data_IF_877811863525
#
_entry.id   IF_877811863525
#
_cell.length_a   1.000
_cell.length_b   1.000
_cell.length_c   1.000
_cell.angle_alpha   90.00
_cell.angle_beta   90.00
_cell.angle_gamma   90.00
#
_symmetry.space_group_name_H-M   'P 1'
#
loop_
_entity.id
_entity.type
_entity.pdbx_description
1 polymer ?
#
# COMPACT_ATOMS: atom_id res chain seq x y z
N UNK A 1 28.91 -9.84 7.92
CA UNK A 1 27.28 -10.07 7.10
C UNK A 1 27.81 -8.91 6.01
N UNK A 2 26.81 -9.34 4.73
CA UNK A 2 26.80 -8.89 3.73
C UNK A 2 26.32 -7.87 4.12
N UNK A 3 26.48 -6.02 3.20
CA UNK A 3 26.07 -5.33 3.74
C UNK A 3 25.00 -4.72 2.57
N UNK A 4 23.76 -5.13 2.59
CA UNK A 4 22.81 -4.54 1.26
C UNK A 4 22.36 -2.93 1.53
N UNK A 5 22.76 -2.41 0.58
CA UNK A 5 22.38 -1.23 -0.03
C UNK A 5 21.24 -0.78 -0.09
N UNK A 6 20.55 -0.09 -0.12
CA UNK A 6 19.20 0.27 -1.05
C UNK A 6 17.98 -0.21 -0.31
N UNK A 7 18.29 -1.09 0.61
CA UNK A 7 17.00 -1.84 1.28
C UNK A 7 16.67 -1.13 2.80
N UNK A 8 15.45 -1.19 3.11
CA UNK A 8 15.17 -0.53 4.61
C UNK A 8 15.35 -1.49 5.48
N UNK A 9 14.96 -2.52 5.20
CA UNK A 9 14.95 -3.47 6.00
C UNK A 9 13.88 -4.03 6.54
N UNK A 10 12.73 -3.31 6.56
CA UNK A 10 11.65 -3.73 7.41
C UNK A 10 9.91 -3.90 6.23
N UNK A 11 9.28 -4.73 6.79
CA UNK A 11 7.84 -4.63 6.09
C UNK A 11 7.54 -4.03 7.31
N UNK A 12 6.32 -3.27 6.96
CA UNK A 12 5.05 -3.15 8.07
C UNK A 12 3.89 -3.95 7.50
N UNK A 13 3.90 -4.17 8.79
CA UNK A 13 2.27 -5.38 8.92
C UNK A 13 1.33 -4.43 9.34
N UNK A 14 0.05 -4.32 8.74
CA UNK A 14 -1.45 -3.93 9.35
C UNK A 14 -2.41 -4.78 8.95
N UNK A 15 -2.96 -5.80 10.75
CA UNK A 15 -4.23 -6.25 10.64
C UNK A 15 -5.22 -5.00 11.05
N UNK A 16 -6.17 -4.97 9.79
CA UNK A 16 -7.50 -4.24 9.74
C UNK A 16 -8.41 -4.55 10.59
N UNK A 17 -8.40 -6.24 11.08
CA UNK A 17 -9.53 -6.80 11.88
C UNK A 17 -8.93 -6.26 13.31
N UNK A 18 -8.05 -6.26 13.77
CA UNK A 18 -7.38 -6.20 15.00
C UNK A 18 -6.91 -4.80 15.26
N UNK A 19 -6.65 -3.96 14.27
CA UNK A 19 -6.04 -3.14 14.37
C UNK A 19 -4.34 -2.81 15.07
N UNK A 20 -3.78 -4.24 14.52
CA UNK A 20 -2.54 -4.31 15.37
C UNK A 20 -1.47 -3.75 14.36
N UNK A 21 -0.63 -3.08 14.52
CA UNK A 21 0.41 -2.85 13.53
C UNK A 21 1.97 -3.12 14.06
N UNK A 22 2.93 -3.95 12.88
CA UNK A 22 3.60 -4.92 13.81
C UNK A 22 4.65 -4.43 12.42
N UNK A 23 6.05 -4.85 12.67
CA UNK A 23 7.20 -4.60 11.51
C UNK A 23 8.11 -6.04 11.74
N UNK A 24 7.96 -6.47 10.57
CA UNK A 24 8.85 -7.79 10.08
C UNK A 24 9.81 -7.14 9.26
N UNK A 25 11.47 -8.11 9.90
CA UNK A 25 12.68 -7.69 8.98
C UNK A 25 12.35 -8.53 7.81
N UNK A 26 12.88 -7.72 6.62
CA UNK A 26 12.71 -8.17 5.56
C UNK A 26 14.05 -9.10 4.60
N UNK A 27 15.15 -9.20 5.52
CA UNK A 27 16.45 -9.80 5.00
C UNK A 27 16.17 -11.08 4.41
N UNK A 28 15.43 -11.99 4.55
CA UNK A 28 14.75 -13.24 3.98
C UNK A 28 14.12 -12.93 2.12
N UNK A 29 13.63 -11.76 2.17
CA UNK A 29 13.25 -11.46 1.01
C UNK A 29 14.23 -10.77 -0.14
N UNK A 30 15.24 -10.55 0.10
CA UNK A 30 16.47 -9.51 -0.66
C UNK A 30 16.85 -10.39 -1.91
N UNK A 31 16.84 -11.80 -1.92
CA UNK A 31 17.20 -12.65 -2.68
C UNK A 31 15.86 -12.50 -4.20
N UNK A 32 14.57 -11.71 -3.94
CA UNK A 32 13.20 -11.45 -4.82
C UNK A 32 13.87 -10.15 -5.17
N UNK A 33 14.53 -9.33 -5.11
CA UNK A 33 15.26 -8.09 -5.19
C UNK A 33 13.59 -7.09 -4.87
N UNK A 34 12.94 -7.08 -4.20
CA UNK A 34 11.93 -6.51 -3.38
C UNK A 34 10.82 -6.30 -4.76
N UNK A 35 9.94 -5.31 -4.33
CA UNK A 35 8.73 -4.82 -5.06
C UNK A 35 8.15 -6.21 -5.49
N UNK A 36 7.83 -6.41 -6.73
CA UNK A 36 6.67 -7.61 -6.85
C UNK A 36 7.89 -8.72 -6.04
N UNK A 37 8.35 -9.09 -6.95
CA UNK A 37 9.52 -10.58 -6.16
C UNK A 37 9.01 -10.88 -5.12
N UNK A 38 9.38 -9.22 -3.95
CA UNK A 38 8.92 -9.91 -2.01
C UNK A 38 7.69 -9.86 -2.59
N UNK A 39 6.73 -9.00 -2.86
CA UNK A 39 4.85 -9.44 -2.59
C UNK A 39 4.54 -10.56 -2.86
N UNK A 40 5.19 -10.96 -4.36
CA UNK A 40 4.38 -12.86 -4.92
C UNK A 40 5.17 -13.64 -3.80
N UNK A 41 6.28 -13.31 -3.13
CA UNK A 41 6.79 -14.08 -2.15
C UNK A 41 5.76 -14.68 -1.38
N UNK A 42 5.65 -13.16 -0.58
CA UNK A 42 4.84 -13.06 0.70
C UNK A 42 3.55 -13.98 0.35
N UNK A 43 3.02 -13.72 -0.90
CA UNK A 43 1.53 -14.01 -1.52
C UNK A 43 1.55 -15.53 -0.94
N UNK A 44 2.62 -16.23 -1.85
CA UNK A 44 2.77 -17.70 -2.00
C UNK A 44 3.02 -17.98 -0.66
N UNK A 45 3.70 -17.77 0.28
CA UNK A 45 4.08 -18.60 1.39
C UNK A 45 2.41 -18.08 2.73
N UNK A 46 1.75 -17.05 2.20
CA UNK A 46 0.85 -16.93 3.61
C UNK A 46 -0.56 -16.83 2.81
N UNK A 47 -0.98 -16.75 1.77
CA UNK A 47 -2.13 -16.45 1.26
C UNK A 47 -2.74 -17.63 0.55
N UNK A 48 -3.70 -18.62 0.84
CA UNK A 48 -4.34 -19.68 0.42
C UNK A 48 -4.73 -19.74 -0.97
N UNK A 49 -4.36 -20.79 -1.78
CA UNK A 49 -4.38 -20.64 -3.16
C UNK A 49 -5.92 -20.59 -3.46
N UNK A 50 -6.83 -20.80 -3.06
CA UNK A 50 -8.33 -20.95 -3.41
C UNK A 50 -8.73 -19.78 -2.60
N UNK A 51 -8.17 -18.74 -2.15
CA UNK A 51 -8.68 -18.00 -1.05
C UNK A 51 -9.47 -16.78 -1.94
N UNK A 52 -11.32 -16.57 -1.59
CA UNK A 52 -11.59 -15.64 -2.25
C UNK A 52 -10.99 -13.95 -1.71
N UNK A 53 -11.22 -13.22 -3.24
CA UNK A 53 -10.55 -11.88 -3.46
C UNK A 53 -11.09 -11.08 -1.83
N UNK A 54 -12.20 -10.88 -1.75
CA UNK A 54 -12.83 -10.14 -0.41
C UNK A 54 -12.58 -11.21 0.64
N UNK A 55 -12.28 -11.92 1.34
CA UNK A 55 -11.74 -12.32 2.18
C UNK A 55 -11.19 -12.19 3.00
N UNK A 56 -11.34 -11.60 4.70
CA UNK A 56 -10.23 -11.29 5.50
C UNK A 56 -8.96 -11.78 5.37
N UNK A 57 -8.50 -12.59 5.13
CA UNK A 57 -7.36 -13.03 4.76
C UNK A 57 -6.49 -12.98 3.41
N UNK A 58 -7.56 -12.21 2.42
CA UNK A 58 -6.70 -11.81 1.29
C UNK A 58 -5.56 -10.55 1.94
N UNK A 59 -4.69 -10.86 1.35
CA UNK A 59 -3.60 -9.64 1.45
C UNK A 59 -3.87 -8.44 0.58
N UNK A 60 -3.29 -7.33 0.74
CA UNK A 60 -2.92 -5.81 -0.36
C UNK A 60 -1.72 -5.88 0.32
N UNK A 61 -0.26 -5.96 -0.95
CA UNK A 61 0.71 -6.04 -0.44
C UNK A 61 1.47 -4.45 -1.37
N UNK A 62 1.91 -3.91 -0.85
CA UNK A 62 2.73 -2.43 -1.52
C UNK A 62 3.68 -2.94 -0.91
N UNK A 63 4.90 -3.17 -2.34
CA UNK A 63 6.11 -3.31 -2.26
C UNK A 63 7.09 -2.06 -3.28
N UNK A 64 8.48 -1.86 -2.84
CA UNK A 64 9.01 -1.01 -3.22
C UNK A 64 10.59 -1.57 -3.88
N UNK A 65 11.48 -1.28 -4.61
CA UNK A 65 12.32 -1.90 -4.84
C UNK A 65 13.42 -1.08 -4.31
N UNK A 66 14.87 -1.59 -4.31
CA UNK A 66 16.28 -1.26 -3.55
C UNK A 66 16.92 -0.09 -4.44
N UNK A 67 16.24 0.20 -5.68
CA UNK A 67 16.58 1.87 -6.25
C UNK A 67 15.70 2.53 -5.88
N UNK A 68 14.76 2.31 -5.18
CA UNK A 68 13.20 3.40 -4.79
C UNK A 68 13.81 4.38 -3.40
N UNK A 69 13.22 5.40 -4.01
CA UNK A 69 14.03 6.83 -3.11
C UNK A 69 15.69 6.96 -3.27
N UNK A 70 16.52 6.49 -3.93
CA UNK A 70 18.09 6.80 -4.13
C UNK A 70 18.18 7.20 -5.31
N UNK A 71 17.57 7.89 -5.96
CA UNK A 71 17.43 9.51 -6.59
C UNK A 71 18.15 8.62 -8.14
N UNK A 72 17.50 7.61 -8.67
CA UNK A 72 17.86 6.76 -9.77
C UNK A 72 16.59 7.19 -10.55
N UNK A 73 17.44 7.71 -11.94
CA UNK A 73 16.10 7.99 -13.38
C UNK A 73 15.15 6.67 -13.11
N UNK A 74 13.77 7.21 -13.21
CA UNK A 74 12.74 5.90 -13.50
C UNK A 74 12.56 4.93 -12.06
N UNK A 75 13.51 5.15 -11.10
CA UNK A 75 13.19 3.80 -10.13
C UNK A 75 11.83 3.84 -9.14
N UNK A 76 11.26 5.21 -8.99
CA UNK A 76 9.88 5.43 -8.40
C UNK A 76 8.67 4.90 -8.29
N UNK A 77 8.52 3.68 -9.02
CA UNK A 77 7.21 2.75 -9.29
C UNK A 77 6.74 1.93 -8.02
N UNK A 78 6.08 2.12 -7.32
CA UNK A 78 5.33 1.35 -6.70
C UNK A 78 4.58 0.03 -6.96
N UNK A 79 4.61 -1.01 -6.95
CA UNK A 79 3.90 -2.34 -7.17
C UNK A 79 3.21 -2.19 -5.80
N UNK A 80 2.02 -3.01 -6.54
CA UNK A 80 0.88 -3.40 -5.27
C UNK A 80 0.21 -4.98 -5.52
N UNK A 81 0.77 -5.93 -5.17
CA UNK A 81 0.34 -7.34 -5.65
C UNK A 81 -0.66 -7.19 -4.18
N UNK A 82 -1.97 -8.31 -5.05
CA UNK A 82 -3.43 -8.63 -4.36
C UNK A 82 -3.92 -10.04 -5.26
N UNK A 83 -5.00 -10.26 -4.97
CA UNK A 83 -5.70 -11.31 -5.61
C UNK A 83 -7.03 -10.44 -6.65
N UNK A 84 -7.12 -11.17 -7.50
CA UNK A 84 -7.87 -10.29 -8.84
C UNK A 84 -9.14 -10.42 -8.16
N UNK A 85 -10.46 -9.30 -8.36
CA UNK A 85 -11.76 -9.80 -7.91
C UNK A 85 -12.36 -10.16 -9.21
N UNK A 86 -12.08 -10.21 -10.28
CA UNK A 86 -12.56 -10.22 -11.95
C UNK A 86 -11.96 -11.38 -12.66
N UNK A 87 -10.86 -11.90 -11.81
CA UNK A 87 -10.31 -13.01 -12.92
C UNK A 87 -11.32 -14.62 -12.23
N UNK A 88 -11.10 -14.84 -13.29
CA UNK A 88 -11.57 -16.82 -13.24
C UNK A 88 -10.59 -17.48 -11.98
N UNK A 89 -10.85 -17.79 -11.11
CA UNK A 89 -9.88 -18.70 -10.13
C UNK A 89 -9.17 -17.31 -9.32
N UNK A 90 -9.28 -16.48 -9.27
CA UNK A 90 -8.66 -15.37 -8.53
C UNK A 90 -7.75 -15.17 -8.58
N UNK A 91 -6.94 -15.46 -9.09
CA UNK A 91 -5.13 -15.21 -9.54
C UNK A 91 -4.77 -14.08 -8.68
N UNK A 92 -3.68 -14.23 -8.24
CA UNK A 92 -2.72 -13.28 -7.99
C UNK A 92 -2.04 -12.33 -8.90
N UNK A 93 -2.29 -11.24 -9.13
CA UNK A 93 -2.12 -10.33 -9.36
C UNK A 93 -1.30 -8.86 -9.17
N UNK A 94 -0.95 -7.96 -10.34
CA UNK A 94 0.17 -6.44 -9.48
C UNK A 94 -0.66 -5.27 -9.95
N UNK A 95 -0.48 -4.39 -9.50
CA UNK A 95 -0.50 -2.83 -10.26
C UNK A 95 0.56 -2.17 -10.12
N UNK A 96 1.26 -1.67 -10.98
CA UNK A 96 2.00 -0.43 -10.55
C UNK A 96 1.99 0.86 -10.73
N UNK A 97 1.89 1.77 -9.73
CA UNK A 97 1.76 3.08 -9.74
C UNK A 97 3.29 3.95 -9.63
N UNK A 98 3.20 5.09 -10.08
CA UNK A 98 4.06 5.63 -10.05
C UNK A 98 3.90 7.22 -8.77
N UNK A 99 5.00 8.14 -9.38
CA UNK A 99 4.64 9.61 -8.28
C UNK A 99 5.34 9.61 -7.10
N UNK A 100 5.60 9.90 -6.15
CA UNK A 100 6.39 9.89 -4.98
C UNK A 100 6.20 8.95 -3.92
N UNK A 101 4.69 8.26 -3.39
CA UNK A 101 4.63 7.31 -2.66
C UNK A 101 5.09 6.45 -2.15
N UNK A 102 6.00 5.91 -3.78
CA UNK A 102 6.93 4.47 -3.34
C UNK A 102 8.08 5.01 -2.46
N UNK A 103 8.62 6.24 -2.90
CA UNK A 103 9.97 7.32 -2.45
C UNK A 103 9.75 7.36 -1.02
N UNK A 104 8.90 7.60 -0.39
CA UNK A 104 8.09 8.73 0.79
C UNK A 104 8.19 7.34 1.55
N UNK A 105 7.58 6.39 1.35
CA UNK A 105 7.52 4.61 1.35
C UNK A 105 8.78 3.88 2.10
N UNK A 106 9.80 4.05 1.31
CA UNK A 106 11.81 3.64 1.36
C UNK A 106 12.12 4.72 2.15
N UNK A 107 11.25 6.50 2.70
CA UNK A 107 12.16 7.19 3.06
C UNK A 107 11.49 6.80 4.90
N UNK A 108 10.21 6.48 5.35
CA UNK A 108 9.77 5.83 6.27
C UNK A 108 10.69 5.18 6.81
N UNK A 109 11.32 4.42 6.10
CA UNK A 109 12.27 3.32 6.58
C UNK A 109 11.57 1.42 6.36
N UNK A 110 10.69 1.57 5.07
CA UNK A 110 9.67 0.50 4.69
C UNK A 110 10.31 0.19 3.61
N UNK A 111 10.57 -1.75 2.81
CA UNK A 111 10.51 -2.14 1.65
C UNK A 111 8.98 -2.57 1.36
N UNK A 112 7.93 -2.39 2.07
CA UNK A 112 7.03 -2.90 1.61
C UNK A 112 5.84 -2.46 2.78
N UNK A 113 4.41 -2.92 2.54
CA UNK A 113 3.56 -2.59 3.70
C UNK A 113 2.34 -3.97 3.52
N UNK A 114 2.38 -4.89 3.80
CA UNK A 114 1.22 -6.22 4.34
C UNK A 114 0.19 -5.93 4.80
N UNK A 115 -1.28 -5.58 4.42
CA UNK A 115 -2.14 -5.46 5.06
C UNK A 115 -3.29 -6.15 4.76
N UNK A 116 -3.47 -6.99 5.91
CA UNK A 116 -4.80 -8.21 5.94
C UNK A 116 -6.17 -7.71 7.05
N UNK A 117 -6.64 -8.36 7.53
CA UNK A 117 -7.80 -8.46 7.86
C UNK A 117 -9.20 -7.63 7.35
N UNK A 118 -9.96 -6.92 7.67
CA UNK A 118 -11.10 -6.35 6.90
C UNK A 118 -11.76 -5.06 8.35
N UNK A 119 -11.48 -3.88 8.48
CA UNK A 119 -12.10 -2.88 9.48
C UNK A 119 -13.59 -3.08 9.21
N UNK A 120 -14.12 -2.56 10.66
CA UNK A 120 -15.04 -2.17 11.13
C UNK A 120 -15.74 -1.42 10.57
N UNK A 121 -15.17 -0.33 10.21
CA UNK A 121 -15.06 0.90 9.31
C UNK A 121 -14.48 1.73 9.00
N UNK A 122 -14.78 2.87 7.94
CA UNK A 122 -13.48 3.05 6.99
C UNK A 122 -12.41 3.64 7.72
N UNK A 123 -11.48 3.61 7.44
CA UNK A 123 -10.10 3.85 8.29
C UNK A 123 -9.22 3.90 6.81
N UNK A 124 -7.99 4.86 7.27
CA UNK A 124 -6.75 5.59 7.03
C UNK A 124 -5.52 4.67 6.84
N UNK A 125 -4.57 4.39 6.59
CA UNK A 125 -2.73 4.36 7.15
C UNK A 125 -2.49 5.54 7.32
N UNK A 126 -2.01 6.05 8.50
CA UNK A 126 -1.31 7.39 8.25
C UNK A 126 0.15 6.63 8.91
N UNK A 127 1.49 7.26 8.04
CA UNK A 127 2.54 6.73 8.47
C UNK A 127 3.21 8.26 8.56
N UNK A 128 3.85 8.93 9.42
CA UNK A 128 4.24 10.04 9.88
C UNK A 128 5.43 10.04 10.84
N UNK A 129 6.77 10.75 10.38
CA UNK A 129 8.31 10.52 11.08
C UNK A 129 8.22 8.85 11.75
N UNK A 130 7.85 7.81 11.11
CA UNK A 130 8.07 6.61 11.86
C UNK A 130 7.34 5.99 13.15
N UNK A 131 6.24 6.78 13.33
CA UNK A 131 4.86 7.20 13.82
C UNK A 131 3.77 5.82 12.77
N UNK A 132 3.39 4.95 13.26
CA UNK A 132 2.16 4.46 12.68
C UNK A 132 1.29 4.31 12.99
N UNK A 133 -0.04 4.80 12.51
CA UNK A 133 -1.62 4.61 13.12
C UNK A 133 -2.57 4.71 11.95
N UNK A 134 -3.52 3.69 12.26
CA UNK A 134 -4.96 3.61 11.60
C UNK A 134 -5.89 4.85 12.48
N UNK A 135 -6.25 5.67 11.24
CA UNK A 135 -7.55 6.59 11.81
C UNK A 135 -8.98 6.41 10.87
N UNK A 136 -9.64 7.50 11.40
CA UNK A 136 -10.96 7.13 11.16
C UNK A 136 -11.33 8.06 10.08
N UNK A 137 -11.44 7.20 8.58
CA UNK A 137 -12.01 7.84 7.36
C UNK A 137 -13.71 8.07 6.87
N UNK A 138 -14.15 7.52 7.57
CA UNK A 138 -15.71 7.71 7.99
C UNK A 138 -16.34 9.20 7.25
N UNK A 139 -15.75 10.10 7.39
CA UNK A 139 -15.44 11.89 6.44
C UNK A 139 -15.67 11.78 5.44
N UNK A 140 -14.29 11.03 4.77
CA UNK A 140 -13.99 11.21 3.28
C UNK A 140 -14.68 9.43 2.19
N UNK A 141 -15.01 8.92 3.46
CA UNK A 141 -16.25 7.46 2.65
C UNK A 141 -17.16 8.26 1.77
N UNK A 142 -17.10 7.65 0.92
CA UNK A 142 -18.42 8.09 -0.54
C UNK A 142 -17.52 9.22 -1.53
N UNK A 143 -16.65 10.30 -0.94
CA UNK A 143 -15.89 11.15 -1.62
C UNK A 143 -14.66 10.15 -2.69
N UNK A 144 -14.95 11.16 -4.02
CA UNK A 144 -13.92 10.90 -5.27
C UNK A 144 -12.75 11.37 -4.42
N UNK A 145 -11.58 10.55 -4.90
CA UNK A 145 -10.08 10.67 -4.91
C UNK A 145 -9.72 12.46 -4.75
N UNK A 146 -10.21 13.09 -5.79
CA UNK A 146 -9.75 14.61 -5.41
C UNK A 146 -10.03 15.23 -4.08
N UNK A 147 -11.32 15.30 -3.58
CA UNK A 147 -12.18 15.18 -2.59
C UNK A 147 -11.24 14.90 -1.33
N UNK A 148 -11.18 13.72 -1.43
CA UNK A 148 -10.63 13.07 -0.43
C UNK A 148 -8.92 13.35 -0.21
N UNK A 149 -8.12 13.72 -0.99
CA UNK A 149 -6.87 14.33 -1.36
C UNK A 149 -7.38 15.85 -0.86
N UNK A 150 -8.10 16.56 -1.11
CA UNK A 150 -7.88 17.43 -0.78
C UNK A 150 -7.99 17.91 0.70
N UNK A 151 -9.50 17.03 1.14
CA UNK A 151 -9.22 16.90 2.49
C UNK A 151 -8.08 16.88 3.80
N UNK A 152 -7.65 15.45 3.07
CA UNK A 152 -6.35 15.09 3.46
C UNK A 152 -4.99 16.34 4.01
N UNK A 153 -4.80 16.95 2.85
CA UNK A 153 -4.40 18.18 2.65
C UNK A 153 -4.69 19.57 3.75
N UNK A 154 -5.96 19.75 4.01
CA UNK A 154 -6.34 20.46 5.00
C UNK A 154 -6.24 20.05 6.44
N UNK A 155 -6.53 18.86 6.35
CA UNK A 155 -5.77 18.82 8.07
C UNK A 155 -4.74 17.97 8.10
N UNK A 156 -3.77 17.69 7.62
CA UNK A 156 -2.57 17.46 7.78
C UNK A 156 -1.26 17.97 7.11
N UNK A 157 -1.77 18.91 6.04
CA UNK A 157 -0.84 20.03 5.16
C UNK A 157 -0.30 19.25 4.14
N UNK A 158 0.30 19.87 2.99
CA UNK A 158 1.16 19.57 1.60
C UNK A 158 1.82 18.62 1.70
N UNK A 159 2.40 18.28 2.64
CA UNK A 159 3.90 17.51 2.33
C UNK A 159 3.73 16.28 2.80
N UNK A 160 2.14 15.57 2.72
CA UNK A 160 2.06 14.03 2.63
C UNK A 160 1.51 13.90 1.11
N UNK A 161 2.15 12.59 1.25
CA UNK A 161 2.18 11.97 -0.44
C UNK A 161 0.54 10.87 0.32
N UNK A 162 -0.49 10.85 -0.87
CA UNK A 162 -1.91 9.83 -0.71
C UNK A 162 -1.86 8.95 -1.24
N UNK A 163 -2.13 8.24 -1.64
CA UNK A 163 -3.14 7.14 -2.17
C UNK A 163 -4.56 6.26 -1.89
N UNK A 164 -5.47 6.92 -2.46
CA UNK A 164 -6.91 6.38 -2.10
C UNK A 164 -7.36 5.95 -3.35
N UNK A 165 -8.59 5.80 -2.92
CA UNK A 165 -9.67 4.86 -3.89
C UNK A 165 -10.82 5.95 -3.89
N UNK A 166 -11.51 6.08 -4.72
CA UNK A 166 -13.22 6.22 -4.66
C UNK A 166 -14.36 5.86 -4.95
N UNK A 167 -15.25 6.43 -4.91
CA UNK A 167 -16.62 5.48 -4.66
C UNK A 167 -16.47 4.29 -5.65
N UNK A 168 -15.76 4.07 -6.80
CA UNK A 168 -16.17 2.94 -7.39
C UNK A 168 -15.64 1.66 -6.45
N UNK A 169 -14.00 1.80 -6.22
CA UNK A 169 -13.49 1.24 -5.24
C UNK A 169 -14.40 0.63 -3.77
N UNK A 170 -14.77 1.71 -3.24
CA UNK A 170 -15.63 1.73 -2.18
C UNK A 170 -17.09 0.71 -2.31
N UNK A 171 -17.57 0.11 -3.16
CA UNK A 171 -18.56 -0.03 -4.16
C UNK A 171 -17.93 -1.52 -5.08
N UNK A 172 -17.00 -1.87 -4.58
CA UNK A 172 -16.49 -3.08 -4.95
C UNK A 172 -16.26 -3.47 -6.62
N UNK A 173 -16.42 -2.22 -7.78
CA UNK A 173 -15.80 -2.43 -8.63
C UNK A 173 -14.96 -2.62 -9.27
N UNK A 174 -15.03 -4.05 -9.73
CA UNK A 174 -13.66 -4.90 -10.83
C UNK A 174 -12.74 -4.41 -11.11
N UNK A 175 -12.65 -2.91 -11.54
CA UNK A 175 -11.88 -2.32 -12.52
C UNK A 175 -11.60 -0.96 -11.97
N UNK A 176 -11.68 -1.02 -10.41
CA UNK A 176 -11.83 0.18 -10.01
C UNK A 176 -10.15 0.28 -9.57
N UNK A 177 -9.90 1.84 -9.40
CA UNK A 177 -8.20 2.00 -9.25
C UNK A 177 -7.60 2.87 -7.63
N UNK A 178 -6.47 2.84 -6.94
CA UNK A 178 -5.83 3.28 -6.35
C UNK A 178 -5.33 4.34 -7.32
N UNK A 179 -5.49 5.75 -6.76
CA UNK A 179 -4.93 6.83 -7.01
C UNK A 179 -4.08 7.66 -6.39
N UNK A 180 -2.98 8.53 -6.93
CA UNK A 180 -1.96 9.10 -5.47
C UNK A 180 -2.33 10.71 -6.28
N UNK A 181 -2.14 11.19 -5.40
CA UNK A 181 -1.75 12.76 -5.18
C UNK A 181 -1.54 13.80 -6.73
N UNK A 182 -0.30 12.58 -7.35
CA UNK A 182 -0.57 13.26 -8.51
C UNK A 182 -0.96 12.81 -9.70
N UNK A 183 -2.06 12.04 -9.55
CA UNK A 183 -3.01 11.49 -10.60
C UNK A 183 -2.42 10.09 -11.14
N UNK A 184 -1.81 9.64 -10.69
CA UNK A 184 -0.92 8.35 -10.97
C UNK A 184 -1.75 7.21 -10.57
N UNK A 185 -2.09 6.37 -11.07
CA UNK A 185 -2.91 4.97 -10.75
C UNK A 185 -2.24 3.67 -10.56
N UNK A 186 -2.55 2.86 -9.93
CA UNK A 186 -2.60 1.38 -9.89
C UNK A 186 -4.13 0.93 -10.41
N UNK A 187 -4.10 0.20 -10.86
CA UNK A 187 -5.47 -0.55 -11.79
C UNK A 187 -5.99 -1.58 -11.49
N UNK A 188 -6.15 -2.61 -12.23
CA UNK A 188 -6.49 -3.84 -12.22
C UNK A 188 -7.61 -4.46 -10.57
N UNK A 189 -8.45 -3.20 -10.49
CA UNK A 189 -9.23 -4.16 -9.42
C UNK A 189 -8.95 -3.52 -8.11
N UNK A 190 -7.62 -2.92 -8.08
CA UNK A 190 -7.28 -2.55 -6.84
C UNK A 190 -8.01 -1.70 -5.65
N UNK A 191 -8.39 -0.63 -6.57
CA UNK A 191 -9.56 -0.09 -5.67
C UNK A 191 -10.27 -1.21 -5.31
N UNK A 192 -10.83 -2.09 -5.70
CA UNK A 192 -11.97 -2.97 -5.23
C UNK A 192 -11.46 -3.39 -3.74
N UNK A 193 -10.24 -4.14 -3.86
CA UNK A 193 -9.27 -5.09 -2.89
C UNK A 193 -9.20 -4.56 -1.70
N UNK A 194 -8.47 -2.73 -1.92
CA UNK A 194 -8.62 -2.00 -0.83
C UNK A 194 -10.35 -1.82 -0.41
N UNK A 195 -11.34 -1.27 -1.03
CA UNK A 195 -12.87 -1.14 -0.52
C UNK A 195 -13.44 -2.41 0.25
N UNK A 196 -12.90 -3.44 -0.07
CA UNK A 196 -13.23 -4.66 0.68
C UNK A 196 -12.97 -4.52 1.63
N UNK A 197 -11.81 -4.09 2.32
CA UNK A 197 -10.95 -3.79 3.50
C UNK A 197 -11.53 -2.80 4.38
N UNK A 198 -12.41 -1.57 4.02
CA UNK A 198 -12.53 -0.19 4.24
C UNK A 198 -11.28 0.37 4.34
N UNK A 199 -10.05 0.04 3.42
CA UNK A 199 -8.92 0.90 3.52
C UNK A 199 -8.93 2.30 2.46
N UNK A 200 -9.89 3.51 2.58
CA UNK A 200 -9.90 4.61 2.13
C UNK A 200 -8.79 4.98 1.47
N UNK A 201 -7.49 4.71 2.05
CA UNK A 201 -6.93 5.47 1.53
C UNK A 201 -5.22 5.57 2.47
N UNK A 202 -3.53 5.36 1.81
CA UNK A 202 -2.72 5.73 2.70
C UNK A 202 -2.18 6.91 2.66
N UNK A 203 -1.60 7.31 3.84
CA UNK A 203 -0.85 8.90 3.89
C UNK A 203 0.51 8.52 4.29
N UNK A 204 1.67 9.39 3.87
CA UNK A 204 3.36 9.40 4.03
C UNK A 204 3.69 10.46 4.37
N UNK A 205 3.98 11.16 5.51
CA UNK A 205 5.22 12.30 5.50
C UNK A 205 6.29 11.58 6.05
N UNK A 206 7.35 12.24 5.73
CA UNK A 206 8.76 12.46 6.93
C UNK A 206 9.40 14.02 6.06
N UNK A 207 9.30 14.43 8.01
CA UNK A 207 9.83 15.96 7.88
C UNK A 207 11.24 16.07 7.43
N UNK A 208 11.94 14.98 8.08
CA UNK A 208 14.06 14.77 7.25
C UNK A 208 13.73 13.15 6.73
N UNK A 209 13.52 13.32 5.22
CA UNK A 209 13.74 11.67 4.48
C UNK A 209 15.51 11.52 4.88
N UNK A 210 15.76 10.82 5.72
CA UNK A 210 17.03 9.94 5.68
C UNK A 210 17.13 9.20 4.48
N UNK A 211 18.39 9.77 3.30
CA UNK A 211 18.49 9.08 1.98
C UNK A 211 19.22 7.77 2.41
N UNK A 212 18.80 6.57 2.15
CA UNK A 212 19.01 5.42 2.49
C UNK A 212 20.91 5.05 2.00
#
# INVERSE_FOLDING_TARGET
MAEYYGWAGKILRVDLTTGEITTQDDEKYHKYIGGMGMAYRIMYEEAPMELDPYDEKALVIFGVGPLTGAGVPCSGRMNVTFRSTWSKGHSIIDAHMGGHIGSMLKYAGYDGIVVSGISEKPVYLRIEDGEVSLEDATEIWGKGTFAANKWMVEQNGREFETASIGPAGENLVDYSTLNTSFGNSGGAGLGAAMGNKKLKLSLIHISEPTRP
#
